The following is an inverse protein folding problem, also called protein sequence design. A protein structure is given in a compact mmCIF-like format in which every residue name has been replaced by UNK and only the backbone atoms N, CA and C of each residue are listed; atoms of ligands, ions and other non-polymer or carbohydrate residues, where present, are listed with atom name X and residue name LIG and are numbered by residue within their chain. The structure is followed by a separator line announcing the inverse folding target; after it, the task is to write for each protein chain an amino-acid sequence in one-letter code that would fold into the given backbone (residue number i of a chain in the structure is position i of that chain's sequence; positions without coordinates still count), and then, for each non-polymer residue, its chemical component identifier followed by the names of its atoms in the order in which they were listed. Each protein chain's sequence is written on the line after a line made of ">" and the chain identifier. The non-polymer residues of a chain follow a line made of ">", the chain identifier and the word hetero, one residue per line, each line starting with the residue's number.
data_IF_217263295825
#
_entry.id   IF_217263295825
#
_cell.length_a   1.000
_cell.length_b   1.000
_cell.length_c   1.000
_cell.angle_alpha   90.00
_cell.angle_beta   90.00
_cell.angle_gamma   90.00
#
_symmetry.space_group_name_H-M   'P 1'
#
loop_
_entity.id
_entity.type
_entity.pdbx_description
1 polymer ?
#
# COMPACT_ATOMS: atom_id res chain seq x y z
N UNK A 1 -4.59 -24.58 0.83
CA UNK A 1 -3.71 -24.06 1.41
C UNK A 1 -3.06 -23.20 0.48
N UNK A 2 -3.30 -22.07 0.03
CA UNK A 2 -2.90 -21.24 -1.20
C UNK A 2 -1.34 -21.07 -0.77
N UNK A 3 -0.69 -21.18 -1.90
CA UNK A 3 0.89 -21.32 -1.98
C UNK A 3 1.42 -19.92 -3.09
N UNK A 4 0.41 -18.98 -3.04
CA UNK A 4 1.32 -17.97 -3.93
C UNK A 4 1.46 -16.88 -3.06
N UNK A 5 2.66 -16.22 -3.13
CA UNK A 5 3.12 -15.02 -2.41
C UNK A 5 2.58 -14.48 -2.18
N UNK A 6 2.37 -13.75 -0.82
CA UNK A 6 1.65 -12.81 0.03
C UNK A 6 1.96 -11.48 -0.50
N UNK A 7 1.74 -10.91 -0.59
CA UNK A 7 2.37 -9.65 -1.79
C UNK A 7 1.95 -8.22 -0.19
N UNK A 8 2.75 -7.44 -0.18
CA UNK A 8 2.56 -6.46 0.90
C UNK A 8 3.21 -4.91 0.09
N UNK A 9 2.28 -4.02 1.10
CA UNK A 9 2.80 -2.27 0.77
C UNK A 9 2.53 -2.20 1.91
N UNK A 10 3.44 -0.86 2.09
CA UNK A 10 3.25 0.21 3.04
C UNK A 10 3.40 1.59 2.86
N UNK A 11 2.63 2.32 2.81
CA UNK A 11 2.37 3.95 2.53
C UNK A 11 2.51 4.83 3.69
N UNK A 12 3.23 6.33 3.72
CA UNK A 12 2.95 7.43 4.42
C UNK A 12 1.63 7.94 4.66
N UNK A 13 0.50 7.57 5.47
CA UNK A 13 -0.34 8.40 5.14
C UNK A 13 -0.22 10.66 5.77
N UNK A 14 0.67 10.02 6.59
CA UNK A 14 0.65 11.76 7.34
C UNK A 14 2.01 12.74 6.69
N UNK A 15 2.16 13.72 6.53
CA UNK A 15 2.89 14.63 5.71
C UNK A 15 3.95 14.77 6.75
N UNK A 16 5.69 14.67 6.74
CA UNK A 16 6.58 14.71 7.34
C UNK A 16 6.55 14.96 8.72
N UNK A 17 5.90 16.42 8.71
CA UNK A 17 5.73 17.43 9.60
C UNK A 17 5.22 16.85 10.84
N UNK A 18 3.88 15.90 10.99
CA UNK A 18 2.91 15.52 11.40
C UNK A 18 3.29 14.90 12.55
N UNK A 19 3.44 14.92 13.78
CA UNK A 19 3.50 13.86 14.95
C UNK A 19 2.99 12.70 14.93
N UNK A 20 2.42 12.27 14.09
CA UNK A 20 1.87 10.74 13.12
C UNK A 20 2.53 10.47 12.45
N UNK A 21 3.55 11.23 11.87
CA UNK A 21 4.15 10.93 10.72
C UNK A 21 4.78 9.32 10.71
N UNK A 22 5.18 8.31 11.82
CA UNK A 22 5.55 7.16 12.14
C UNK A 22 4.44 5.91 12.16
N UNK A 23 2.96 6.75 11.86
CA UNK A 23 2.02 5.76 11.89
C UNK A 23 1.69 5.70 10.40
N UNK A 24 1.94 4.75 9.96
CA UNK A 24 1.78 4.43 8.44
C UNK A 24 0.58 3.65 8.34
N UNK A 25 0.52 3.33 7.18
CA UNK A 25 -1.20 2.21 6.26
C UNK A 25 0.07 1.28 6.25
N UNK A 26 -0.61 -0.25 6.05
CA UNK A 26 0.13 -1.55 6.05
C UNK A 26 -1.29 -1.75 5.47
N UNK A 27 -0.81 -3.01 3.92
CA UNK A 27 -1.52 -3.98 3.69
C UNK A 27 -0.88 -5.07 2.86
N UNK A 28 -1.32 -6.15 3.25
CA UNK A 28 -0.77 -7.32 3.07
C UNK A 28 -2.19 -7.66 1.93
N UNK A 29 -1.85 -8.47 1.03
CA UNK A 29 -2.77 -9.57 0.09
C UNK A 29 -2.47 -10.75 -0.35
N UNK A 30 -3.11 -11.47 -0.60
CA UNK A 30 -2.96 -12.54 -1.74
C UNK A 30 -4.00 -12.69 -2.76
N UNK A 31 -3.89 -12.38 -4.35
CA UNK A 31 -3.72 -12.86 -5.31
C UNK A 31 -5.20 -13.41 -5.47
N UNK A 32 -4.66 -14.71 -5.73
CA UNK A 32 -5.10 -16.75 -5.83
C UNK A 32 -6.41 -16.76 -4.72
N UNK A 33 -6.31 -15.81 -3.38
CA UNK A 33 -7.20 -16.17 -2.51
C UNK A 33 -8.26 -14.98 -3.09
N UNK A 34 -7.96 -13.76 -3.23
CA UNK A 34 -8.44 -12.57 -3.23
C UNK A 34 -9.30 -11.72 -1.71
N UNK A 35 -7.99 -12.57 -0.87
CA UNK A 35 -8.34 -12.18 0.48
C UNK A 35 -6.89 -10.78 0.82
N UNK A 36 -7.39 -9.96 1.40
CA UNK A 36 -6.38 -8.82 1.30
C UNK A 36 -6.70 -8.10 3.53
N UNK A 37 -6.29 -7.76 3.90
CA UNK A 37 -5.71 -7.25 5.32
C UNK A 37 -5.32 -5.97 5.19
N UNK A 38 -5.78 -4.88 6.16
CA UNK A 38 -4.62 -3.68 6.21
C UNK A 38 -5.02 -3.32 7.79
N UNK A 39 -3.80 -2.66 8.33
CA UNK A 39 -3.78 -2.26 9.57
C UNK A 39 -2.61 -0.84 9.33
N UNK A 40 -2.86 -0.26 10.26
CA UNK A 40 -1.89 0.62 10.82
C UNK A 40 -0.47 0.25 11.45
N UNK A 41 0.43 0.29 10.93
CA UNK A 41 2.23 0.01 10.72
C UNK A 41 2.63 1.25 11.52
N UNK A 42 3.84 0.78 12.68
CA UNK A 42 4.84 1.97 12.97
C UNK A 42 6.27 1.33 12.02
N UNK A 43 6.71 2.97 11.56
CA UNK A 43 7.50 2.71 10.38
C UNK A 43 8.36 4.07 10.66
N UNK A 44 9.76 3.88 11.21
CA UNK A 44 10.35 4.89 11.95
C UNK A 44 10.66 5.91 10.63
N UNK A 45 10.84 7.58 11.10
CA UNK A 45 10.78 8.23 10.11
C UNK A 45 12.30 8.19 8.88
N UNK A 46 13.11 7.56 9.70
CA UNK A 46 14.62 7.51 8.56
C UNK A 46 14.18 6.56 7.78
N UNK A 47 12.99 5.37 7.79
CA UNK A 47 12.98 5.01 7.18
C UNK A 47 12.24 4.92 5.54
N UNK A 48 13.45 5.30 4.71
CA UNK A 48 12.57 5.17 3.22
C UNK A 48 11.36 4.42 2.41
N UNK A 49 10.30 4.27 1.98
CA UNK A 49 9.31 3.42 2.03
C UNK A 49 8.89 3.43 0.00
N UNK A 50 8.57 2.66 -0.94
CA UNK A 50 8.82 2.50 -2.31
C UNK A 50 7.51 2.78 -2.21
N UNK A 51 7.22 4.18 -3.03
CA UNK A 51 5.66 4.95 -3.31
C UNK A 51 5.40 4.23 -4.64
N UNK A 52 4.90 3.19 -4.57
CA UNK A 52 4.08 2.77 -6.14
C UNK A 52 3.03 3.39 -6.17
N UNK A 53 2.94 4.48 -6.07
CA UNK A 53 1.57 5.24 -6.44
C UNK A 53 2.51 6.94 -7.55
N UNK A 54 3.61 6.95 -7.04
CA UNK A 54 4.37 8.05 -7.22
C UNK A 54 4.19 8.36 -8.73
N UNK A 55 3.51 7.60 -9.71
CA UNK A 55 3.54 7.61 -10.82
C UNK A 55 2.60 8.33 -10.94
N UNK A 56 1.42 8.25 -10.59
CA UNK A 56 -0.13 8.61 -10.64
C UNK A 56 -0.44 10.56 -10.15
N UNK A 57 -1.17 10.73 -11.18
CA UNK A 57 -1.48 12.07 -10.27
C UNK A 57 -2.11 12.16 -9.30
N UNK A 58 -2.36 13.75 -8.69
CA UNK A 58 -2.68 13.57 -7.28
C UNK A 58 -3.69 13.01 -6.87
N UNK A 59 -5.08 13.70 -7.65
CA UNK A 59 -6.61 13.38 -7.18
C UNK A 59 -6.33 11.68 -7.64
N UNK A 60 -5.63 11.07 -8.35
CA UNK A 60 -5.95 9.60 -8.58
C UNK A 60 -5.67 8.72 -7.62
N UNK A 61 -3.94 9.59 -6.82
CA UNK A 61 -3.81 8.65 -5.78
C UNK A 61 -4.51 8.83 -4.77
N UNK A 62 -5.37 10.26 -4.73
CA UNK A 62 -6.31 10.32 -3.12
C UNK A 62 -7.61 9.72 -3.60
N UNK A 63 -7.93 9.09 -4.84
CA UNK A 63 -8.98 8.46 -4.80
C UNK A 63 -9.08 6.59 -4.51
N UNK A 64 -7.38 6.57 -4.71
CA UNK A 64 -7.13 4.83 -4.42
C UNK A 64 -6.62 4.72 -3.03
N UNK A 65 -6.14 5.83 -2.30
CA UNK A 65 -5.93 5.98 -0.68
C UNK A 65 -7.38 6.28 0.23
N UNK A 66 -8.52 6.89 -0.54
CA UNK A 66 -9.68 6.52 0.01
C UNK A 66 -10.67 4.88 0.39
N UNK A 67 -9.68 4.21 -0.39
CA UNK A 67 -10.93 3.07 -0.83
C UNK A 67 -10.08 1.80 -0.99
N UNK A 68 -9.10 1.15 0.35
CA UNK A 68 -8.40 0.02 0.40
C UNK A 68 -8.77 -0.97 -0.86
N UNK A 69 -9.85 -1.48 -0.57
CA UNK A 69 -10.48 -3.09 -2.14
C UNK A 69 -9.72 -1.93 -3.77
N UNK A 70 -9.88 -0.85 -3.66
CA UNK A 70 -10.01 -0.30 -5.48
C UNK A 70 -8.03 -0.13 -4.39
N UNK A 71 -7.56 0.21 -3.63
CA UNK A 71 -5.93 0.02 -3.54
C UNK A 71 -5.16 -1.01 -4.36
N UNK A 72 -5.80 -1.81 -3.02
CA UNK A 72 -5.48 -3.59 -3.69
C UNK A 72 -5.59 -4.16 -4.88
N UNK A 73 -6.22 -3.56 -5.76
CA UNK A 73 -7.01 -3.85 -7.12
C UNK A 73 -5.24 -3.78 -8.11
N UNK A 74 -5.74 -2.10 -8.16
CA UNK A 74 -4.84 -1.31 -8.22
C UNK A 74 -2.85 -1.79 -8.02
N UNK A 75 -2.72 -2.12 -7.12
CA UNK A 75 -1.40 -2.61 -6.90
C UNK A 75 -1.37 -4.40 -7.15
N UNK A 76 -2.01 -5.30 -7.31
CA UNK A 76 -2.22 -6.75 -7.63
C UNK A 76 -2.43 -6.20 -9.33
N UNK A 77 -2.64 -5.65 -10.21
CA UNK A 77 -2.95 -5.51 -11.56
C UNK A 77 -1.26 -4.88 -12.04
N UNK A 78 -0.43 -4.28 -11.58
CA UNK A 78 0.19 -3.55 -11.45
C UNK A 78 1.61 -4.92 -11.49
N UNK A 79 1.96 -5.43 -10.36
CA UNK A 79 2.89 -6.35 -9.95
C UNK A 79 2.61 -7.69 -10.80
N UNK A 80 1.28 -8.05 -11.57
CA UNK A 80 1.65 -9.04 -12.14
C UNK A 80 2.30 -8.64 -13.84
N UNK A 81 2.64 -7.32 -13.84
CA UNK A 81 3.29 -6.43 -14.83
C UNK A 81 4.95 -6.70 -15.06
N UNK A 82 5.22 -7.24 -14.10
CA UNK A 82 7.12 -6.76 -13.83
C UNK A 82 7.53 -8.47 -13.53
N UNK A 83 7.90 -8.89 -14.19
CA UNK A 83 8.90 -10.06 -14.36
C UNK A 83 9.94 -9.85 -15.51
#
# INVERSE_FOLDING_TARGET
>A
MCREPVRSYQYRFHPPESSSFERCTGSAWCSGCRIYSGNMVYVPRKRVLVDALASLPADDRERLLRNEAVLIDHLDSRDGGQQ
#
